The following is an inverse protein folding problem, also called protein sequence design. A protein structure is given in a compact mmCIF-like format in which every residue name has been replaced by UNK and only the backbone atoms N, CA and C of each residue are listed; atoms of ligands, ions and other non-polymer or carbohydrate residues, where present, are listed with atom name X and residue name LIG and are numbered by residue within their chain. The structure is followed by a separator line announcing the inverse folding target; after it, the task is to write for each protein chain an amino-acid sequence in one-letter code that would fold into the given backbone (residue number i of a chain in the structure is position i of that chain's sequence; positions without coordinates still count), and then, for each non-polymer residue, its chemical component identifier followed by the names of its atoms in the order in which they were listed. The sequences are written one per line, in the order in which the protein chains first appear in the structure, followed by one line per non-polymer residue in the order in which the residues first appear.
data_IF_531599257580
#
_entry.id   IF_531599257580
#
_cell.length_a   1.000
_cell.length_b   1.000
_cell.length_c   1.000
_cell.angle_alpha   90.00
_cell.angle_beta   90.00
_cell.angle_gamma   90.00
#
_symmetry.space_group_name_H-M   'P 1'
#
loop_
_entity.id
_entity.type
_entity.pdbx_description
1 polymer ?
#
# COMPACT_ATOMS: atom_id res chain seq x y z
N UNK A 1 26.88 7.95 -7.02
CA UNK A 1 25.90 8.88 -6.96
C UNK A 1 24.93 8.08 -7.55
N UNK A 2 25.17 7.72 -8.71
CA UNK A 2 23.62 7.16 -9.62
C UNK A 2 22.94 6.43 -8.49
N UNK A 3 23.37 5.59 -7.66
CA UNK A 3 23.08 4.53 -6.47
C UNK A 3 22.14 5.70 -5.58
N UNK A 4 22.65 6.72 -4.95
CA UNK A 4 22.02 7.33 -3.98
C UNK A 4 20.85 7.90 -4.83
N UNK A 5 21.18 8.61 -6.35
CA UNK A 5 20.11 9.03 -6.94
C UNK A 5 19.07 8.17 -7.23
N UNK A 6 19.22 6.98 -7.94
CA UNK A 6 18.29 5.95 -7.88
C UNK A 6 17.06 5.59 -6.25
N UNK A 7 17.48 5.46 -5.53
CA UNK A 7 16.86 5.06 -4.36
C UNK A 7 16.55 6.22 -3.48
N UNK A 8 16.65 7.57 -3.79
CA UNK A 8 16.09 8.58 -3.29
C UNK A 8 15.14 9.29 -4.08
N UNK A 9 15.25 8.99 -5.61
CA UNK A 9 14.08 10.26 -6.65
C UNK A 9 12.66 9.83 -5.81
N UNK A 10 11.66 10.86 -6.36
CA UNK A 10 10.60 10.63 -5.83
C UNK A 10 9.97 10.39 -6.98
N UNK A 11 9.37 9.05 -7.51
CA UNK A 11 8.59 8.48 -8.36
C UNK A 11 6.91 8.48 -8.66
N UNK A 12 6.32 9.41 -8.03
CA UNK A 12 4.90 9.57 -7.58
C UNK A 12 4.24 8.05 -6.71
N UNK A 13 3.20 8.78 -6.36
CA UNK A 13 2.28 7.38 -6.21
C UNK A 13 2.54 7.42 -3.85
N UNK A 14 3.50 7.99 -4.04
CA UNK A 14 4.21 8.17 -2.56
C UNK A 14 5.30 7.02 -2.57
N UNK A 15 5.61 7.04 -3.64
CA UNK A 15 7.26 6.26 -3.91
C UNK A 15 8.01 6.80 -4.00
N UNK A 16 9.62 6.46 -3.14
CA UNK A 16 10.64 7.06 -3.29
C UNK A 16 11.93 6.28 -3.12
N UNK A 17 12.48 6.46 -4.43
CA UNK A 17 13.17 5.19 -5.30
C UNK A 17 12.47 4.23 -5.97
N UNK A 18 13.58 3.55 -7.14
CA UNK A 18 13.37 2.72 -8.04
C UNK A 18 12.45 1.47 -7.72
N UNK A 19 13.34 1.00 -6.90
CA UNK A 19 12.71 -0.24 -5.88
C UNK A 19 11.38 0.07 -5.64
N UNK A 20 11.10 1.03 -5.20
CA UNK A 20 9.91 1.56 -4.54
C UNK A 20 8.72 1.54 -5.44
N UNK A 21 9.12 2.66 -6.27
CA UNK A 21 7.86 2.42 -7.64
C UNK A 21 7.77 1.19 -8.28
N UNK A 22 8.80 0.33 -8.30
CA UNK A 22 9.01 -1.08 -8.75
C UNK A 22 7.77 -2.01 -8.45
N UNK A 23 7.76 -1.61 -7.23
CA UNK A 23 6.35 -2.20 -6.02
C UNK A 23 5.05 -1.61 -6.46
N UNK A 24 5.12 -0.12 -6.54
CA UNK A 24 3.81 0.32 -6.40
C UNK A 24 3.17 0.46 -7.71
N UNK A 25 3.83 0.54 -8.93
CA UNK A 25 3.13 0.46 -10.40
C UNK A 25 3.26 -0.79 -10.30
N UNK A 26 3.79 -1.91 -10.35
CA UNK A 26 4.01 -3.43 -11.30
C UNK A 26 3.93 -4.42 -9.96
N UNK A 27 3.97 -4.23 -8.77
CA UNK A 27 4.08 -5.49 -7.62
C UNK A 27 5.10 -6.15 -8.12
N UNK A 28 6.56 -5.71 -8.51
CA UNK A 28 7.88 -6.59 -9.16
C UNK A 28 8.76 -6.05 -8.29
N UNK A 29 10.04 -6.89 -7.98
CA UNK A 29 11.20 -6.40 -7.70
C UNK A 29 11.63 -5.74 -9.05
N UNK A 30 12.44 -5.08 -9.01
CA UNK A 30 13.84 -4.09 -9.70
C UNK A 30 13.68 -5.28 -10.76
N UNK A 31 14.90 -6.00 -10.54
CA UNK A 31 15.27 -7.27 -11.39
C UNK A 31 14.38 -7.85 -11.88
N UNK A 32 12.93 -7.98 -12.08
CA UNK A 32 12.05 -8.45 -12.91
C UNK A 32 11.30 -7.74 -13.91
N UNK A 33 11.95 -6.33 -13.87
CA UNK A 33 10.93 -5.54 -14.49
C UNK A 33 11.77 -5.45 -15.83
N UNK A 34 10.58 -5.62 -16.80
CA UNK A 34 10.75 -5.07 -18.13
C UNK A 34 11.25 -4.22 -18.47
N UNK A 35 11.89 -4.49 -19.94
CA UNK A 35 12.58 -2.83 -20.67
C UNK A 35 11.42 -1.54 -21.01
N UNK A 36 10.08 -2.22 -20.91
CA UNK A 36 8.98 -0.85 -20.97
C UNK A 36 8.51 -0.78 -19.65
N UNK A 37 8.81 -1.06 -18.90
CA UNK A 37 8.33 -1.01 -17.47
C UNK A 37 9.22 -0.05 -16.73
N UNK A 38 10.59 -0.99 -16.84
CA UNK A 38 12.01 0.50 -16.51
C UNK A 38 12.25 1.43 -17.29
N UNK A 39 11.29 1.66 -19.13
CA UNK A 39 11.43 2.78 -19.42
C UNK A 39 10.27 3.98 -19.11
N UNK A 40 8.97 3.65 -18.42
CA UNK A 40 8.20 3.85 -17.59
C UNK A 40 8.79 4.65 -16.51
N UNK A 41 9.43 4.00 -15.55
CA UNK A 41 9.82 4.18 -14.29
C UNK A 41 10.98 5.39 -14.45
N UNK A 42 11.75 5.66 -15.69
CA UNK A 42 12.86 6.51 -16.13
C UNK A 42 12.02 7.95 -16.54
N UNK A 43 10.94 8.01 -17.19
CA UNK A 43 10.28 8.86 -17.65
C UNK A 43 9.69 9.63 -16.51
N UNK A 44 9.18 9.21 -14.85
CA UNK A 44 8.10 9.79 -14.26
C UNK A 44 9.33 10.74 -13.58
N UNK A 45 10.93 11.06 -13.14
CA UNK A 45 11.53 11.86 -12.75
C UNK A 45 10.79 13.21 -13.34
N UNK A 46 10.49 13.42 -14.41
CA UNK A 46 10.12 14.84 -14.91
C UNK A 46 9.37 15.58 -14.69
N UNK A 47 8.12 14.54 -14.53
CA UNK A 47 6.64 15.43 -13.47
C UNK A 47 6.44 14.19 -13.02
N UNK A 48 6.56 13.63 -11.96
CA UNK A 48 6.20 12.05 -11.01
C UNK A 48 4.49 12.41 -10.79
N UNK A 49 4.05 13.86 -10.58
CA UNK A 49 2.43 13.73 -10.46
C UNK A 49 1.61 14.04 -11.54
N UNK A 50 2.16 14.13 -12.72
CA UNK A 50 1.82 14.48 -13.81
C UNK A 50 1.67 13.35 -15.12
N UNK A 51 2.75 12.71 -14.63
CA UNK A 51 2.89 11.23 -15.46
C UNK A 51 2.11 10.40 -14.69
N UNK A 52 2.28 10.03 -13.74
CA UNK A 52 1.60 9.35 -12.34
C UNK A 52 0.76 8.51 -13.32
N UNK A 53 0.97 7.09 -14.02
CA UNK A 53 0.09 6.02 -14.71
C UNK A 53 -1.20 5.51 -13.75
N UNK A 54 -1.52 5.73 -13.01
CA UNK A 54 -2.65 5.36 -12.31
C UNK A 54 -3.85 6.59 -12.57
N UNK A 55 -3.24 7.85 -12.10
CA UNK A 55 -4.17 9.16 -13.18
C UNK A 55 -4.38 9.42 -14.43
N UNK A 56 -3.36 9.05 -14.91
CA UNK A 56 -3.29 9.21 -16.53
C UNK A 56 -2.35 8.64 -17.50
N UNK A 57 -3.30 7.15 -17.87
CA UNK A 57 -2.14 6.23 -18.79
C UNK A 57 -1.78 6.88 -20.10
N UNK A 58 -2.27 7.59 -20.49
CA UNK A 58 -2.23 8.72 -21.66
C UNK A 58 -0.65 9.08 -21.60
N UNK A 59 -1.10 9.76 -20.94
CA UNK A 59 0.25 10.88 -20.77
C UNK A 59 1.59 9.91 -20.00
N UNK A 60 1.28 8.93 -19.14
CA UNK A 60 2.10 8.37 -19.06
C UNK A 60 2.81 7.22 -19.94
N UNK A 61 2.15 6.58 -21.30
CA UNK A 61 2.46 6.00 -21.96
C UNK A 61 3.29 7.10 -23.20
N UNK A 62 2.75 8.29 -23.25
CA UNK A 62 3.21 9.06 -24.39
C UNK A 62 4.98 9.39 -23.67
N UNK A 63 5.11 9.69 -21.93
CA UNK A 63 6.38 9.76 -21.60
C UNK A 63 7.10 8.84 -22.12
N UNK A 64 6.62 7.42 -21.36
CA UNK A 64 7.87 6.55 -21.47
C UNK A 64 8.21 5.86 -22.85
N UNK A 65 7.43 6.44 -24.26
CA UNK A 65 7.40 6.17 -25.44
C UNK A 65 8.68 7.09 -26.47
N UNK A 66 8.92 8.33 -25.20
CA UNK A 66 9.87 9.40 -25.63
C UNK A 66 11.28 8.59 -24.84
N UNK A 67 11.10 8.12 -24.00
CA UNK A 67 12.48 7.68 -22.99
C UNK A 67 12.74 5.83 -24.28
N UNK A 68 12.08 5.22 -24.37
CA UNK A 68 12.46 4.51 -25.32
C UNK A 68 12.73 4.75 -26.91
N UNK A 69 12.00 5.47 -27.40
CA UNK A 69 12.96 6.64 -28.31
C UNK A 69 14.40 6.72 -28.38
N UNK A 70 14.09 7.83 -27.30
CA UNK A 70 15.74 8.04 -26.49
C UNK A 70 16.52 6.76 -26.93
N UNK A 71 16.58 5.55 -26.20
CA UNK A 71 17.09 4.67 -25.62
C UNK A 71 17.48 3.81 -27.10
N UNK A 72 16.60 3.83 -28.69
CA UNK A 72 16.66 3.63 -29.41
C UNK A 72 17.76 4.85 -30.57
N UNK A 73 17.58 5.92 -30.58
CA UNK A 73 18.67 7.13 -31.08
C UNK A 73 19.56 7.04 -30.62
N UNK A 74 20.36 6.21 -29.30
CA UNK A 74 21.63 6.25 -29.10
C UNK A 74 22.04 5.33 -28.51
N UNK A 75 21.26 4.35 -29.61
CA UNK A 75 22.06 2.54 -29.90
C UNK A 75 21.79 1.87 -28.74
N UNK A 76 21.08 1.90 -27.76
CA UNK A 76 20.98 1.03 -26.84
C UNK A 76 19.85 -0.31 -26.72
N UNK A 77 19.19 -0.23 -27.99
CA UNK A 77 18.18 -0.74 -28.43
C UNK A 77 17.61 -1.04 -29.66
N UNK A 78 17.92 -2.06 -30.54
CA UNK A 78 17.73 -1.80 -31.70
C UNK A 78 16.14 -1.55 -32.85
N UNK A 79 15.75 -1.73 -33.46
CA UNK A 79 14.49 -1.03 -34.45
C UNK A 79 13.46 -2.28 -33.96
N UNK A 80 13.94 -3.43 -34.13
CA UNK A 80 13.08 -4.14 -33.61
C UNK A 80 12.31 -3.96 -32.45
N UNK A 81 13.58 -3.97 -31.39
CA UNK A 81 12.62 -4.18 -30.09
C UNK A 81 12.22 -2.67 -29.27
N UNK A 82 12.73 -1.48 -30.33
CA UNK A 82 11.88 -0.44 -30.30
C UNK A 82 10.16 -0.86 -30.25
N UNK A 83 10.49 -1.31 -31.94
CA UNK A 83 8.77 -1.24 -32.21
C UNK A 83 7.67 -2.13 -31.28
N UNK A 84 8.81 -3.39 -31.05
CA UNK A 84 8.21 -4.42 -29.61
C UNK A 84 7.95 -3.47 -28.89
N UNK A 85 8.68 -3.11 -27.93
CA UNK A 85 8.43 -2.35 -26.64
C UNK A 85 7.35 -1.06 -26.48
N UNK A 86 7.22 -0.30 -27.37
CA UNK A 86 6.48 0.65 -28.01
C UNK A 86 5.05 0.19 -27.90
N UNK A 87 4.62 -0.77 -29.02
CA UNK A 87 3.32 -1.09 -29.23
C UNK A 87 3.06 -1.99 -27.67
N UNK A 88 3.52 -2.26 -26.80
CA UNK A 88 3.26 -3.01 -25.65
C UNK A 88 2.35 -1.99 -24.49
N UNK A 89 1.42 -2.38 -24.09
CA UNK A 89 0.74 -1.74 -23.12
C UNK A 89 1.23 -1.77 -21.69
N UNK A 90 0.87 -0.90 -21.44
CA UNK A 90 1.00 -0.67 -19.80
C UNK A 90 0.50 -1.32 -19.01
N UNK A 91 0.89 -2.37 -18.05
CA UNK A 91 0.13 -2.90 -17.69
C UNK A 91 0.37 -3.38 -16.15
N UNK A 92 -0.66 -2.15 -15.34
CA UNK A 92 -0.30 -1.71 -13.89
C UNK A 92 -1.04 -2.92 -12.65
N UNK A 93 -0.04 -3.18 -11.82
CA UNK A 93 -0.48 -4.13 -11.11
C UNK A 93 -0.67 -3.24 -9.48
N UNK A 94 -1.60 -2.39 -8.90
CA UNK A 94 -1.22 -1.63 -7.27
C UNK A 94 -1.02 -3.06 -6.77
N UNK A 95 -0.06 -2.85 -5.91
CA UNK A 95 0.99 -3.38 -4.47
C UNK A 95 -0.45 -3.74 -4.06
N UNK A 96 -0.94 -5.15 -3.83
CA UNK A 96 -2.50 -5.58 -2.69
C UNK A 96 -1.25 -5.31 -0.94
N UNK A 97 -1.75 -4.03 -0.79
CA UNK A 97 -1.07 -4.06 0.43
C UNK A 97 -1.24 -4.74 1.48
N UNK A 98 -0.92 -5.70 1.97
CA UNK A 98 -1.31 -6.88 2.30
C UNK A 98 -0.97 -6.28 3.87
N UNK A 99 -1.28 -5.31 4.32
CA UNK A 99 -1.81 -4.84 5.71
C UNK A 99 -2.93 -5.32 6.07
N UNK A 100 -2.68 -6.95 6.20
CA UNK A 100 -4.24 -7.02 7.46
C UNK A 100 -4.88 -6.29 8.07
N UNK A 101 -5.77 -5.86 8.60
CA UNK A 101 -5.95 -5.18 9.63
C UNK A 101 -5.88 -6.12 11.07
N UNK A 102 -5.03 -7.19 10.92
CA UNK A 102 -4.25 -7.72 12.44
C UNK A 102 -2.82 -7.65 12.20
N UNK A 103 -2.26 -7.14 11.23
CA UNK A 103 -0.31 -6.61 11.29
C UNK A 103 -0.62 -5.09 11.70
N UNK A 104 -1.49 -4.24 11.81
CA UNK A 104 -1.70 -2.90 11.61
C UNK A 104 -0.82 -2.42 12.90
N UNK A 105 -0.71 -3.01 14.16
CA UNK A 105 -0.01 -2.52 15.63
C UNK A 105 0.94 -2.95 15.34
N UNK A 106 1.30 -4.38 15.11
CA UNK A 106 2.98 -4.60 14.81
C UNK A 106 3.34 -3.36 13.92
N UNK A 107 2.71 -3.19 12.70
CA UNK A 107 3.91 -2.35 12.04
C UNK A 107 3.81 -0.94 12.30
N UNK A 108 2.71 -0.59 13.21
CA UNK A 108 2.88 0.91 13.37
C UNK A 108 4.12 1.14 14.73
N UNK A 109 3.82 -0.14 15.41
CA UNK A 109 5.07 -0.60 16.68
C UNK A 109 6.47 -0.57 15.98
N UNK A 110 6.96 -1.04 14.65
CA UNK A 110 7.99 -1.26 13.68
C UNK A 110 8.49 0.24 13.65
N UNK A 111 7.24 0.78 12.55
CA UNK A 111 7.69 2.17 12.21
C UNK A 111 7.81 2.94 13.22
N UNK A 112 7.52 3.34 14.41
CA UNK A 112 7.50 3.81 15.89
C UNK A 112 8.97 3.69 16.06
N UNK A 113 9.74 2.31 15.92
CA UNK A 113 11.43 2.21 16.44
C UNK A 113 11.63 2.53 15.15
N UNK A 114 11.57 2.36 14.32
CA UNK A 114 12.87 2.80 13.09
C UNK A 114 12.70 4.47 13.37
N UNK A 115 11.46 5.05 13.09
CA UNK A 115 11.59 6.49 13.18
C UNK A 115 12.37 6.94 14.26
N UNK A 116 12.11 6.34 15.62
CA UNK A 116 12.86 6.69 16.48
C UNK A 116 14.87 6.77 16.17
N UNK A 117 14.99 5.59 15.91
CA UNK A 117 16.15 4.97 15.53
C UNK A 117 16.94 5.82 14.49
N UNK A 118 16.25 6.04 13.46
CA UNK A 118 16.82 6.27 11.88
C UNK A 118 16.40 8.21 11.73
N UNK A 119 15.04 8.46 12.47
CA UNK A 119 14.67 9.72 11.95
C UNK A 119 13.62 9.40 11.12
N UNK A 120 12.60 10.76 10.96
CA UNK A 120 11.66 10.68 10.03
C UNK A 120 12.18 10.40 8.63
N UNK A 121 12.66 11.97 8.37
CA UNK A 121 13.13 11.87 6.72
C UNK A 121 14.15 10.78 5.98
N UNK A 122 14.47 9.75 6.94
CA UNK A 122 15.37 8.63 6.64
C UNK A 122 14.53 7.43 6.38
N UNK A 123 13.13 7.65 7.11
CA UNK A 123 12.71 6.18 6.98
C UNK A 123 10.97 6.81 5.62
N UNK A 124 11.08 8.16 5.59
CA UNK A 124 9.71 8.05 4.72
C UNK A 124 10.79 8.96 3.41
N UNK A 125 11.59 9.43 2.97
CA UNK A 125 12.38 9.69 1.83
C UNK A 125 13.83 9.29 1.21
N UNK A 126 14.03 8.37 1.78
CA UNK A 126 15.18 7.71 1.67
C UNK A 126 14.95 6.30 1.01
N UNK A 127 13.64 5.91 0.38
CA UNK A 127 13.42 4.45 0.21
C UNK A 127 13.61 3.16 0.89
N UNK A 128 14.01 3.14 2.52
CA UNK A 128 14.51 1.71 3.29
C UNK A 128 13.17 0.74 3.06
N UNK A 129 14.26 -0.13 3.05
CA UNK A 129 13.39 -1.25 2.91
C UNK A 129 13.54 -2.43 4.53
N UNK A 130 12.71 -2.43 4.75
CA UNK A 130 12.68 -2.78 6.34
C UNK A 130 12.13 -4.09 6.30
N UNK A 131 12.91 -5.57 6.61
CA UNK A 131 12.42 -7.02 6.51
C UNK A 131 12.24 -7.09 8.41
N UNK A 132 11.08 -7.66 8.62
CA UNK A 132 10.94 -8.61 9.78
C UNK A 132 10.35 -9.79 9.83
N UNK A 133 10.62 -10.35 11.02
CA UNK A 133 10.00 -11.98 11.54
C UNK A 133 8.60 -12.34 11.50
N UNK A 134 8.15 -11.45 11.10
CA UNK A 134 7.00 -11.90 11.13
C UNK A 134 6.33 -13.03 10.49
N UNK A 135 5.47 -13.70 10.92
CA UNK A 135 5.06 -15.15 10.54
C UNK A 135 2.93 -14.64 10.35
N UNK A 136 2.70 -14.59 9.65
CA UNK A 136 1.22 -13.91 8.99
C UNK A 136 0.25 -14.59 9.34
N UNK A 137 0.31 -16.37 9.09
CA UNK A 137 -0.88 -17.06 9.69
C UNK A 137 -0.46 -17.06 11.33
N UNK A 138 0.77 -17.61 12.12
CA UNK A 138 0.62 -17.13 13.47
C UNK A 138 0.33 -16.35 14.06
N UNK A 139 0.50 -14.76 13.20
CA UNK A 139 -0.41 -14.02 13.84
C UNK A 139 -1.58 -13.91 13.99
N UNK A 140 -2.34 -14.29 12.95
CA UNK A 140 -3.79 -14.96 12.19
C UNK A 140 -4.41 -15.64 13.78
N UNK A 141 -4.12 -16.20 14.24
CA UNK A 141 -3.98 -17.58 15.25
C UNK A 141 -3.83 -16.75 16.49
N UNK A 142 -3.01 -15.93 16.92
CA UNK A 142 -2.84 -15.68 17.83
C UNK A 142 -3.68 -14.54 18.28
N UNK A 143 -4.00 -13.67 17.25
CA UNK A 143 -5.19 -12.45 17.31
C UNK A 143 -6.74 -13.82 17.33
N UNK A 144 -6.66 -14.20 16.65
CA UNK A 144 -8.31 -15.18 16.98
C UNK A 144 -7.95 -15.59 18.55
N UNK A 145 -6.91 -16.47 19.04
CA UNK A 145 -7.09 -16.74 20.21
C UNK A 145 -7.69 -15.55 21.57
N UNK A 146 -6.69 -14.24 21.37
CA UNK A 146 -6.62 -13.48 21.98
C UNK A 146 -8.13 -12.74 22.34
N UNK A 147 -9.12 -12.71 20.87
CA UNK A 147 -9.95 -12.32 20.62
C UNK A 147 -10.70 -13.03 21.26
N UNK A 148 -10.94 -14.39 21.46
CA UNK A 148 -11.94 -15.58 21.61
C UNK A 148 -11.38 -15.59 23.36
N UNK A 149 -10.36 -15.52 23.54
CA UNK A 149 -9.86 -15.51 25.04
C UNK A 149 -10.99 -14.33 25.77
N UNK A 150 -10.76 -13.34 25.53
CA UNK A 150 -11.56 -11.67 25.87
C UNK A 150 -13.32 -11.88 25.65
N UNK A 151 -13.72 -12.25 24.87
CA UNK A 151 -15.21 -12.61 24.51
C UNK A 151 -15.46 -14.17 25.44
N UNK A 152 -14.63 -14.83 25.72
CA UNK A 152 -14.64 -15.56 26.94
C UNK A 152 -14.64 -15.28 28.52
N UNK A 153 -14.06 -14.57 28.58
CA UNK A 153 -13.75 -13.61 29.89
C UNK A 153 -14.77 -12.82 30.02
N UNK A 154 -15.17 -11.90 28.91
CA UNK A 154 -16.17 -10.77 28.89
C UNK A 154 -17.66 -11.79 29.20
N UNK A 155 -17.74 -12.63 28.51
CA UNK A 155 -19.02 -13.74 28.77
C UNK A 155 -19.05 -14.11 30.58
N UNK A 156 -17.82 -14.44 31.13
CA UNK A 156 -17.67 -14.72 32.42
C UNK A 156 -18.24 -13.97 33.08
N UNK A 157 -17.92 -12.39 33.18
CA UNK A 157 -18.16 -11.28 34.05
C UNK A 157 -19.54 -10.96 33.65
N UNK A 158 -20.50 -11.38 32.72
CA UNK A 158 -22.20 -10.89 33.10
C UNK A 158 -22.57 -10.15 31.96
N UNK A 159 -23.88 -9.91 32.09
CA UNK A 159 -24.17 -8.89 31.55
C UNK A 159 -24.26 -7.66 31.70
N UNK A 160 -23.93 -6.72 31.56
CA UNK A 160 -23.15 -5.08 31.91
C UNK A 160 -24.15 -3.82 31.24
N UNK A 161 -25.31 -4.57 30.93
CA UNK A 161 -25.95 -3.45 30.60
C UNK A 161 -26.23 -3.04 28.88
N UNK A 162 -27.46 -2.35 28.34
CA UNK A 162 -27.31 -1.79 26.87
C UNK A 162 -26.11 -1.01 26.39
N UNK A 163 -26.04 -1.18 25.35
CA UNK A 163 -24.82 -0.47 24.87
C UNK A 163 -25.65 1.51 24.56
N UNK A 164 -27.06 0.97 24.42
CA UNK A 164 -27.73 2.61 24.63
C UNK A 164 -29.22 2.33 24.62
N UNK A 165 -29.68 2.84 25.68
CA UNK A 165 -31.23 3.06 26.22
C UNK A 165 -32.21 3.56 25.40
N UNK A 166 -33.33 2.95 24.79
CA UNK A 166 -33.78 3.22 23.30
C UNK A 166 -34.70 4.74 24.22
N UNK A 167 -34.57 5.71 23.48
CA UNK A 167 -35.42 6.99 24.02
C UNK A 167 -36.75 6.69 23.08
N UNK A 168 -37.07 7.59 23.41
CA UNK A 168 -38.99 7.73 23.64
C UNK A 168 -39.40 8.33 22.25
N UNK A 169 -38.46 9.37 21.73
CA UNK A 169 -38.47 10.13 20.60
C UNK A 169 -37.66 9.31 19.75
N UNK A 170 -37.89 9.40 18.49
CA UNK A 170 -37.66 8.16 17.18
C UNK A 170 -36.54 8.83 16.70
N UNK A 171 -35.32 9.37 17.03
CA UNK A 171 -33.94 9.68 17.13
C UNK A 171 -32.67 8.33 17.25
N UNK A 172 -33.40 7.10 17.42
CA UNK A 172 -32.70 5.84 18.31
C UNK A 172 -31.95 5.05 16.78
N UNK A 173 -32.62 5.24 15.75
CA UNK A 173 -31.77 4.72 14.59
C UNK A 173 -30.89 5.27 14.03
N UNK A 174 -30.47 6.78 14.14
CA UNK A 174 -29.35 7.59 13.50
C UNK A 174 -28.29 7.72 14.60
N UNK A 175 -28.77 7.24 15.95
CA UNK A 175 -27.62 7.05 17.19
C UNK A 175 -27.09 5.68 16.68
N UNK A 176 -27.75 4.58 16.15
CA UNK A 176 -27.69 3.32 16.34
C UNK A 176 -26.32 3.42 14.94
N UNK A 177 -27.14 3.99 13.55
CA UNK A 177 -25.73 3.69 12.67
C UNK A 177 -24.65 4.80 12.95
N UNK A 178 -24.24 5.75 14.19
CA UNK A 178 -23.21 6.29 14.45
C UNK A 178 -22.17 5.14 15.26
N UNK A 179 -23.11 4.08 15.66
CA UNK A 179 -22.01 3.04 16.34
C UNK A 179 -21.90 1.95 15.28
N UNK A 180 -20.26 2.01 14.95
CA UNK A 180 -19.71 1.58 14.51
C UNK A 180 -18.72 0.52 15.11
N UNK A 181 -19.28 -0.69 15.16
CA UNK A 181 -19.07 -2.34 16.00
C UNK A 181 -17.62 -2.48 14.82
N UNK A 182 -16.33 -3.30 15.81
CA UNK A 182 -15.27 -3.46 15.11
C UNK A 182 -15.73 -4.48 13.64
N UNK A 183 -15.04 -4.31 12.89
CA UNK A 183 -15.10 -5.60 11.84
C UNK A 183 -15.05 -7.07 11.79
N UNK A 184 -13.73 -6.49 12.38
CA UNK A 184 -13.37 -7.77 13.15
C UNK A 184 -14.18 -9.14 13.95
N UNK A 185 -15.42 -8.59 14.62
CA UNK A 185 -16.06 -9.40 15.48
C UNK A 185 -17.59 -9.40 14.46
N UNK A 186 -17.84 -10.85 14.54
CA UNK A 186 -19.35 -11.10 13.63
C UNK A 186 -20.18 -10.85 15.00
N UNK A 187 -20.63 -9.95 15.18
CA UNK A 187 -21.92 -9.41 16.17
C UNK A 187 -22.38 -8.39 15.56
N UNK A 188 -23.80 -8.27 15.48
CA UNK A 188 -24.93 -7.39 15.02
C UNK A 188 -25.43 -6.60 16.44
N UNK A 189 -25.59 -5.37 16.41
CA UNK A 189 -26.44 -5.09 16.73
C UNK A 189 -27.96 -4.87 16.89
N UNK A 190 -28.59 -5.65 17.83
CA UNK A 190 -29.68 -5.86 18.43
C UNK A 190 -30.72 -5.18 19.08
N UNK A 191 -31.78 -4.76 18.71
CA UNK A 191 -32.66 -4.19 19.73
C UNK A 191 -33.46 -5.35 20.85
N UNK A 192 -33.57 -4.97 22.09
CA UNK A 192 -34.34 -5.68 22.97
C UNK A 192 -35.57 -4.84 23.23
N UNK A 193 -37.01 -5.62 23.06
CA UNK A 193 -38.02 -5.47 23.02
C UNK A 193 -38.38 -5.47 24.62
#
# INVERSE_FOLDING_TARGET
ILELYLNQIYLGGGAYGVASASLEYFDKPINKLNYEEAALLAALPKAPSRYNPFKNIKLAKFRRDLVLKNLYENDYINKSEYENFINKKIILKKRKKTLTEDTSYYVEDIRKNVVNQFGFNKVYKQGLNISTPINLDLQKIAIKSLRDGLISYDKRKGWRGPLLKKEKKNNWKNKLDKFRLEKSINWNLAIVK
#
